data_IF_277789696098
#
_entry.id   IF_277789696098
#
_cell.length_a   1.000
_cell.length_b   1.000
_cell.length_c   1.000
_cell.angle_alpha   90.00
_cell.angle_beta   90.00
_cell.angle_gamma   90.00
#
_symmetry.space_group_name_H-M   'P 1'
#
loop_
_entity.id
_entity.type
_entity.pdbx_description
1 polymer ?
#
# COMPACT_ATOMS: atom_id res chain seq x y z
N UNK A 1 19.62 62.43 -60.52
CA UNK A 1 19.17 62.79 -59.69
C UNK A 1 18.43 61.75 -58.72
N UNK A 2 18.99 61.29 -57.31
CA UNK A 2 18.55 61.88 -55.91
C UNK A 2 17.97 60.58 -55.79
N UNK A 3 17.87 59.62 -54.89
CA UNK A 3 18.85 60.10 -53.51
C UNK A 3 18.03 59.24 -52.50
N UNK A 4 19.06 58.39 -51.64
CA UNK A 4 18.80 57.61 -50.72
C UNK A 4 17.66 58.93 -49.62
N UNK A 5 17.01 57.58 -48.81
CA UNK A 5 16.39 58.43 -47.35
C UNK A 5 14.77 58.39 -47.07
N UNK A 6 14.75 57.87 -45.85
CA UNK A 6 13.74 58.22 -44.68
C UNK A 6 12.38 56.72 -45.11
N UNK A 7 12.45 55.74 -43.86
CA UNK A 7 12.46 56.44 -42.41
C UNK A 7 12.05 54.99 -41.58
N UNK A 8 12.96 55.05 -40.95
CA UNK A 8 12.79 54.87 -39.08
C UNK A 8 11.06 53.31 -39.36
N UNK A 9 11.61 52.68 -38.56
CA UNK A 9 11.75 52.23 -37.03
C UNK A 9 11.54 50.72 -36.68
N UNK A 10 12.22 50.20 -35.85
CA UNK A 10 12.00 49.39 -34.49
C UNK A 10 11.32 48.57 -35.35
N UNK A 11 11.55 47.00 -34.49
CA UNK A 11 11.00 46.04 -33.15
C UNK A 11 12.23 44.85 -33.79
N UNK A 12 12.53 44.27 -32.63
CA UNK A 12 13.33 43.31 -32.32
C UNK A 12 12.69 42.30 -32.38
N UNK A 13 13.33 40.52 -32.08
CA UNK A 13 13.25 39.57 -32.54
C UNK A 13 12.44 38.24 -32.20
N UNK A 14 12.21 37.19 -32.92
CA UNK A 14 11.90 35.60 -32.58
C UNK A 14 10.93 35.17 -32.58
N UNK A 15 10.99 34.15 -33.01
CA UNK A 15 10.29 32.94 -33.17
C UNK A 15 10.63 31.81 -34.18
N UNK A 16 11.91 31.06 -33.59
CA UNK A 16 11.44 29.74 -34.69
C UNK A 16 11.24 28.78 -34.23
N UNK A 17 10.18 28.22 -34.64
CA UNK A 17 9.22 26.56 -33.98
C UNK A 17 9.71 25.76 -34.89
N UNK A 18 10.63 24.86 -33.68
CA UNK A 18 10.22 23.12 -33.43
C UNK A 18 10.10 22.34 -34.99
N UNK A 19 11.30 22.13 -35.47
CA UNK A 19 10.81 20.51 -36.25
C UNK A 19 12.25 19.89 -35.96
N UNK A 20 11.81 18.37 -34.68
CA UNK A 20 12.03 17.20 -34.82
C UNK A 20 11.40 16.79 -33.88
N UNK A 21 10.20 16.05 -34.33
CA UNK A 21 9.64 15.02 -33.36
C UNK A 21 9.32 14.07 -34.35
N UNK A 22 10.33 12.67 -34.24
CA UNK A 22 9.88 11.02 -34.44
C UNK A 22 11.46 10.62 -34.00
N UNK A 23 11.38 9.92 -32.99
CA UNK A 23 12.83 9.05 -32.93
C UNK A 23 14.00 9.47 -31.63
N UNK A 24 13.40 9.92 -30.82
CA UNK A 24 14.53 9.66 -29.37
C UNK A 24 13.83 8.63 -28.52
N UNK A 25 14.56 7.96 -27.94
CA UNK A 25 13.89 6.94 -26.58
C UNK A 25 13.87 8.13 -25.36
N UNK A 26 12.96 8.69 -24.64
CA UNK A 26 13.29 8.74 -22.96
C UNK A 26 14.58 7.32 -22.56
N UNK A 27 15.15 8.23 -22.45
CA UNK A 27 16.20 7.27 -20.95
C UNK A 27 15.94 8.61 -20.07
N UNK A 28 14.92 8.15 -18.85
CA UNK A 28 14.80 9.43 -17.82
C UNK A 28 13.24 9.24 -17.64
N UNK A 29 12.78 7.99 -17.44
CA UNK A 29 11.46 8.16 -16.42
C UNK A 29 12.12 7.70 -15.13
N UNK A 30 12.71 8.89 -15.03
CA UNK A 30 12.82 9.27 -13.40
C UNK A 30 12.17 9.10 -12.04
N UNK A 31 11.78 7.51 -12.04
CA UNK A 31 11.00 7.34 -10.64
C UNK A 31 11.38 8.53 -9.69
N UNK A 32 10.28 9.23 -8.86
CA UNK A 32 10.44 10.14 -7.60
C UNK A 32 12.12 9.58 -7.52
N UNK A 33 12.98 10.73 -6.87
CA UNK A 33 14.00 10.25 -5.75
C UNK A 33 13.23 9.43 -4.64
N UNK A 34 13.77 8.21 -4.07
CA UNK A 34 13.38 7.99 -2.49
C UNK A 34 14.49 9.12 -2.25
N UNK A 35 13.61 10.10 -1.07
CA UNK A 35 15.01 11.72 -1.17
C UNK A 35 14.34 12.15 0.22
N UNK A 36 13.12 12.20 0.62
CA UNK A 36 12.96 12.88 1.84
C UNK A 36 12.17 11.69 2.94
N UNK A 37 12.60 11.38 4.49
CA UNK A 37 11.64 10.76 4.87
C UNK A 37 10.72 11.59 5.61
N UNK A 38 9.65 11.00 4.80
CA UNK A 38 8.21 11.07 5.82
C UNK A 38 8.18 10.17 7.13
N UNK A 39 8.52 10.49 7.99
CA UNK A 39 8.51 10.23 9.79
C UNK A 39 7.06 9.71 9.80
N UNK A 40 6.97 8.22 9.21
CA UNK A 40 5.98 7.70 9.39
C UNK A 40 6.22 5.92 9.44
N UNK A 41 6.26 5.34 10.54
CA UNK A 41 6.76 3.85 10.16
C UNK A 41 7.87 3.64 10.52
N UNK A 42 9.20 4.41 11.02
CA UNK A 42 10.15 4.34 10.57
C UNK A 42 11.15 3.15 11.34
N UNK A 43 10.71 2.76 12.80
CA UNK A 43 10.91 2.27 13.90
C UNK A 43 10.25 1.41 14.66
N UNK A 44 10.18 0.39 13.62
CA UNK A 44 9.64 -1.06 14.05
C UNK A 44 10.21 -2.13 15.35
N UNK A 45 9.46 -2.01 16.68
CA UNK A 45 9.73 -2.36 17.53
C UNK A 45 9.31 -4.45 17.96
N UNK A 46 10.79 -4.59 17.71
CA UNK A 46 10.00 -6.30 18.40
C UNK A 46 9.90 -6.87 19.63
N UNK A 47 8.30 -6.53 19.80
CA UNK A 47 8.02 -7.40 20.74
C UNK A 47 6.68 -8.07 20.71
N UNK A 48 6.17 -8.67 22.01
CA UNK A 48 4.96 -9.58 22.12
C UNK A 48 3.87 -8.83 21.73
N UNK A 49 3.46 -8.86 20.88
CA UNK A 49 2.02 -8.89 20.54
C UNK A 49 0.97 -10.22 19.34
N UNK A 50 -0.47 -9.52 19.73
CA UNK A 50 -1.70 -10.66 18.87
C UNK A 50 -1.76 -9.58 17.94
N UNK A 51 -2.32 -9.53 16.69
CA UNK A 51 -3.40 -8.52 16.29
C UNK A 51 -4.43 -10.02 15.05
N UNK A 52 -5.53 -9.29 15.20
CA UNK A 52 -6.53 -10.07 14.44
C UNK A 52 -7.48 -9.28 14.08
N UNK A 53 -8.28 -10.10 13.20
CA UNK A 53 -9.97 -9.74 12.17
C UNK A 53 -10.08 -10.00 10.94
N UNK A 54 -10.23 -8.77 10.13
CA UNK A 54 -10.85 -9.36 8.71
C UNK A 54 -11.77 -8.05 8.74
N UNK A 55 -11.67 -7.83 7.45
CA UNK A 55 -12.53 -6.39 6.42
C UNK A 55 -12.93 -6.33 5.75
N UNK A 56 -13.07 -5.25 4.96
CA UNK A 56 -13.59 -4.80 3.82
C UNK A 56 -12.88 -3.77 3.46
N UNK A 57 -12.49 -3.35 2.26
CA UNK A 57 -12.09 -2.15 2.18
C UNK A 57 -12.76 -2.13 0.20
N UNK A 58 -13.45 -0.86 0.42
CA UNK A 58 -13.74 -0.34 -1.10
C UNK A 58 -13.04 0.29 -1.85
N UNK A 59 -12.87 0.28 -3.23
CA UNK A 59 -12.80 1.62 -4.14
C UNK A 59 -13.26 2.35 -4.61
N UNK A 60 -12.74 3.75 -5.02
CA UNK A 60 -11.69 3.82 -4.54
C UNK A 60 -11.10 3.79 -2.59
N UNK A 61 -10.26 3.11 -2.53
CA UNK A 61 -10.08 3.29 -1.32
C UNK A 61 -9.50 4.44 -0.07
N UNK A 62 -9.42 4.70 1.23
CA UNK A 62 -9.00 5.60 1.88
C UNK A 62 -10.46 6.31 1.98
N UNK A 63 -11.64 5.92 2.32
CA UNK A 63 -12.83 6.51 2.71
C UNK A 63 -13.76 5.44 3.38
N UNK A 64 -14.51 5.48 4.61
CA UNK A 64 -15.50 4.94 4.90
C UNK A 64 -16.66 4.49 4.07
N UNK A 65 -16.77 4.89 3.33
CA UNK A 65 -17.65 4.25 2.08
C UNK A 65 -18.08 3.11 1.54
N UNK A 66 -19.42 2.71 1.85
CA UNK A 66 -19.16 0.88 1.36
C UNK A 66 -20.05 1.26 -0.11
N UNK A 67 -19.39 0.54 -1.22
CA UNK A 67 -20.23 0.22 -2.49
C UNK A 67 -20.75 -0.71 -2.11
N UNK A 68 -22.16 -0.81 -3.13
CA UNK A 68 -22.92 -1.92 -3.25
C UNK A 68 -22.15 -3.58 -3.28
N UNK A 69 -22.25 -4.60 -2.73
CA UNK A 69 -21.97 -5.55 -2.84
C UNK A 69 -21.82 -5.94 -4.38
N UNK A 70 -22.50 -6.09 -4.88
CA UNK A 70 -23.11 -6.17 -6.30
C UNK A 70 -22.49 -5.64 -7.66
N UNK A 71 -21.52 -4.62 -7.00
CA UNK A 71 -20.34 -4.19 -7.96
C UNK A 71 -19.38 -4.67 -8.33
N UNK A 72 -18.97 -5.33 -7.19
CA UNK A 72 -17.79 -6.40 -6.57
C UNK A 72 -16.62 -5.30 -6.48
N UNK A 73 -16.70 -3.88 -6.75
CA UNK A 73 -15.43 -2.95 -6.41
C UNK A 73 -15.25 -2.65 -4.92
N UNK A 74 -14.75 -4.11 -4.30
CA UNK A 74 -13.93 -3.85 -3.06
C UNK A 74 -13.22 -5.45 -2.59
N UNK A 75 -12.36 -5.76 -1.91
CA UNK A 75 -11.23 -6.37 -1.31
C UNK A 75 -11.93 -6.89 0.06
N UNK A 76 -11.72 -8.23 0.00
CA UNK A 76 -12.51 -8.57 1.41
C UNK A 76 -11.09 -9.53 2.21
N UNK A 77 -10.75 -9.61 3.10
CA UNK A 77 -9.50 -10.41 4.22
C UNK A 77 -9.95 -10.84 5.79
N UNK A 78 -9.12 -11.73 6.20
CA UNK A 78 -9.18 -12.39 7.27
C UNK A 78 -7.41 -12.02 7.36
N UNK A 79 -7.05 -12.10 8.60
CA UNK A 79 -5.78 -11.86 8.73
C UNK A 79 -5.75 -12.05 10.62
N UNK A 80 -4.77 -12.88 11.21
CA UNK A 80 -4.52 -12.74 12.16
C UNK A 80 -2.16 -12.93 12.32
N UNK A 81 -1.82 -12.36 13.28
CA UNK A 81 -0.83 -12.56 13.19
C UNK A 81 0.01 -12.38 15.18
N UNK A 82 0.81 -13.68 15.27
CA UNK A 82 1.29 -13.10 16.72
C UNK A 82 2.99 -13.07 16.58
N UNK A 83 3.72 -12.57 17.74
CA UNK A 83 4.86 -12.50 17.75
C UNK A 83 5.17 -12.64 19.26
N UNK A 84 5.98 -13.14 19.65
CA UNK A 84 6.86 -13.28 21.12
C UNK A 84 7.67 -12.69 21.19
N UNK A 85 8.48 -11.47 20.75
CA UNK A 85 9.24 -10.37 19.93
C UNK A 85 10.87 -11.13 20.21
N UNK A 86 10.67 -12.35 19.36
CA UNK A 86 12.03 -12.88 19.56
C UNK A 86 12.54 -12.60 18.06
N UNK A 87 14.00 -12.21 18.27
CA UNK A 87 14.45 -11.73 16.81
C UNK A 87 15.49 -13.21 16.24
N UNK A 88 15.83 -13.68 14.95
CA UNK A 88 16.97 -14.44 14.31
C UNK A 88 18.10 -13.79 14.74
N UNK A 89 18.80 -14.66 14.27
CA UNK A 89 20.60 -14.36 14.41
C UNK A 89 20.63 -13.07 13.12
N UNK A 90 19.91 -12.33 12.35
CA UNK A 90 20.11 -11.31 11.71
C UNK A 90 19.20 -9.85 12.24
N UNK A 91 18.73 -10.11 12.99
CA UNK A 91 17.85 -9.21 13.94
C UNK A 91 16.30 -9.22 13.35
N UNK A 92 15.74 -9.98 12.38
CA UNK A 92 14.55 -9.81 12.29
C UNK A 92 13.93 -10.43 13.46
N UNK A 93 12.74 -9.53 13.08
CA UNK A 93 11.67 -10.06 14.38
C UNK A 93 10.79 -10.90 13.61
N UNK A 94 10.62 -11.86 14.72
CA UNK A 94 9.81 -13.60 14.04
C UNK A 94 8.63 -13.66 14.21
N UNK A 95 7.80 -14.11 13.47
CA UNK A 95 6.28 -14.49 13.73
C UNK A 95 6.35 -15.67 14.37
N UNK A 96 5.15 -15.82 15.63
CA UNK A 96 5.61 -17.06 15.89
C UNK A 96 4.09 -17.91 15.17
N UNK A 97 3.22 -17.42 14.48
CA UNK A 97 1.98 -17.78 13.92
C UNK A 97 1.59 -16.81 13.30
N UNK A 98 0.96 -17.11 11.99
CA UNK A 98 -0.19 -16.02 11.42
C UNK A 98 -0.94 -16.44 10.51
N UNK A 99 -2.06 -15.89 9.58
CA UNK A 99 -2.25 -16.43 8.69
C UNK A 99 -3.08 -15.07 7.65
N UNK A 100 -3.07 -15.39 6.58
CA UNK A 100 -3.72 -13.80 5.69
C UNK A 100 -4.95 -15.22 5.01
N UNK A 101 -6.03 -14.27 4.60
CA UNK A 101 -6.80 -14.49 3.29
C UNK A 101 -6.92 -13.21 3.02
N UNK A 102 -6.94 -13.45 1.66
CA UNK A 102 -7.41 -11.72 0.96
C UNK A 102 -7.68 -12.01 -0.12
N UNK A 103 -9.16 -11.39 -0.72
CA UNK A 103 -9.52 -11.54 -1.63
C UNK A 103 -10.10 -10.26 -2.63
N UNK A 104 -9.72 -10.35 -4.01
CA UNK A 104 -9.44 -8.97 -5.14
C UNK A 104 -11.10 -9.10 -5.60
N UNK A 105 -12.52 -8.95 -5.70
CA UNK A 105 -13.03 -8.91 -6.24
C UNK A 105 -13.50 -7.85 -7.41
N UNK A 106 -12.22 -7.21 -7.55
CA UNK A 106 -12.74 -6.36 -8.55
C UNK A 106 -12.22 -6.87 -10.20
N UNK A 107 -13.13 -6.66 -11.31
CA UNK A 107 -13.03 -7.11 -12.31
C UNK A 107 -11.68 -7.34 -12.92
N UNK A 108 -10.99 -6.50 -13.09
CA UNK A 108 -10.15 -6.07 -13.30
C UNK A 108 -8.62 -7.29 -12.93
N UNK A 109 -9.01 -7.52 -11.71
CA UNK A 109 -8.09 -8.58 -11.22
C UNK A 109 -8.79 -9.69 -11.55
N UNK A 110 -9.70 -10.13 -11.20
CA UNK A 110 -10.13 -11.38 -12.10
C UNK A 110 -8.69 -12.69 -12.35
N UNK A 111 -8.99 -13.87 -11.93
CA UNK A 111 -8.17 -14.72 -12.38
C UNK A 111 -8.97 -15.68 -12.72
N UNK A 112 -9.12 -16.21 -14.05
CA UNK A 112 -9.72 -17.45 -14.78
C UNK A 112 -11.32 -17.08 -14.45
N UNK A 113 -11.48 -16.10 -14.45
CA UNK A 113 -13.37 -15.70 -14.06
C UNK A 113 -13.68 -15.54 -12.40
N UNK A 114 -12.42 -15.69 -11.53
CA UNK A 114 -12.62 -15.87 -10.18
C UNK A 114 -12.00 -14.64 -9.76
N UNK A 115 -12.62 -14.00 -8.32
CA UNK A 115 -11.92 -13.34 -7.67
C UNK A 115 -10.52 -13.37 -7.39
N UNK A 116 -9.17 -12.97 -7.53
CA UNK A 116 -8.01 -12.89 -7.04
C UNK A 116 -8.22 -12.95 -5.80
N UNK A 117 -7.43 -14.49 -5.51
CA UNK A 117 -7.30 -15.00 -4.14
C UNK A 117 -6.26 -15.24 -3.35
N UNK A 118 -5.19 -14.96 -2.55
CA UNK A 118 -4.13 -14.44 -2.03
C UNK A 118 -4.01 -14.87 -0.69
N UNK A 119 -3.48 -15.98 -0.51
CA UNK A 119 -2.88 -16.80 0.89
C UNK A 119 -2.13 -16.99 1.63
N UNK A 120 -1.49 -16.35 2.59
CA UNK A 120 -0.95 -16.57 3.44
C UNK A 120 0.13 -18.26 3.56
N UNK A 121 1.09 -18.70 2.90
CA UNK A 121 1.51 -19.79 3.49
C UNK A 121 2.58 -20.03 4.12
N UNK A 122 3.00 -19.01 5.22
CA UNK A 122 4.25 -18.73 6.00
C UNK A 122 4.26 -17.06 6.22
N UNK A 123 3.82 -16.75 7.22
CA UNK A 123 4.13 -15.44 7.59
C UNK A 123 6.10 -15.55 8.62
N UNK A 124 6.80 -14.81 8.16
CA UNK A 124 8.29 -14.92 8.47
C UNK A 124 8.83 -13.70 9.57
N UNK A 125 7.93 -12.29 9.42
CA UNK A 125 8.42 -11.79 9.92
C UNK A 125 7.05 -10.89 10.75
N UNK A 126 7.33 -10.09 12.31
CA UNK A 126 5.70 -9.41 12.38
C UNK A 126 6.52 -8.74 13.53
N UNK A 127 6.41 -7.19 13.39
CA UNK A 127 6.75 -5.90 14.36
C UNK A 127 5.96 -5.01 14.69
N UNK A 128 5.85 -4.12 15.32
CA UNK A 128 5.02 -3.65 15.98
C UNK A 128 5.31 -1.96 15.94
N UNK A 129 4.25 -1.35 15.50
CA UNK A 129 4.45 0.21 15.04
C UNK A 129 4.70 1.07 16.13
N UNK A 130 5.58 1.95 16.25
CA UNK A 130 5.81 2.65 17.51
C UNK A 130 5.13 3.37 17.76
N UNK A 131 4.48 4.03 19.34
CA UNK A 131 3.63 4.96 19.45
C UNK A 131 3.96 6.52 19.36
N UNK A 132 3.29 7.34 18.57
CA UNK A 132 2.18 7.36 17.88
C UNK A 132 2.18 7.10 16.86
N UNK A 133 1.66 5.78 16.82
CA UNK A 133 1.58 5.42 14.91
C UNK A 133 0.61 6.53 14.54
N UNK A 134 0.45 7.29 13.85
CA UNK A 134 -0.47 7.94 14.10
C UNK A 134 -2.29 7.75 13.52
N UNK A 135 -2.82 7.79 14.16
CA UNK A 135 -4.44 7.46 14.57
C UNK A 135 -4.31 5.62 14.32
N UNK A 136 -3.25 4.84 15.11
CA UNK A 136 -3.27 3.53 15.45
C UNK A 136 -3.39 3.33 17.21
N UNK A 137 -4.57 4.06 17.49
CA UNK A 137 -4.94 4.45 18.99
C UNK A 137 -3.98 2.68 19.89
N UNK A 138 -4.55 2.29 19.48
CA UNK A 138 -4.92 0.65 20.44
C UNK A 138 -3.23 0.13 20.00
N UNK A 139 -2.79 -0.06 18.62
CA UNK A 139 -1.55 -0.53 18.44
C UNK A 139 -2.08 -0.80 15.96
N UNK A 140 -0.49 -0.43 15.90
CA UNK A 140 -0.32 -0.80 14.35
C UNK A 140 0.96 -2.41 14.51
N UNK A 141 0.95 -3.00 13.43
CA UNK A 141 1.82 -3.76 12.98
C UNK A 141 2.24 -4.19 11.96
N UNK A 142 3.74 -4.05 11.51
CA UNK A 142 4.12 -4.78 10.13
C UNK A 142 4.70 -5.87 9.85
N UNK A 143 3.59 -6.78 9.06
CA UNK A 143 4.12 -7.95 9.14
C UNK A 143 4.21 -8.49 7.78
N UNK A 144 4.65 -9.84 7.09
CA UNK A 144 4.75 -10.47 5.85
C UNK A 144 5.31 -12.24 5.77
N UNK A 145 5.60 -12.75 4.77
CA UNK A 145 6.23 -13.81 4.43
C UNK A 145 5.99 -14.04 2.82
N UNK A 146 5.50 -15.29 3.27
CA UNK A 146 5.42 -15.67 1.51
C UNK A 146 3.51 -16.25 1.68
N UNK A 147 3.40 -16.45 0.25
CA UNK A 147 1.53 -16.47 -0.25
C UNK A 147 1.57 -17.42 -1.41
N UNK A 148 0.60 -17.93 -1.27
CA UNK A 148 0.22 -18.34 -2.78
C UNK A 148 -0.92 -17.92 -3.07
N UNK A 149 -1.04 -17.47 -4.83
CA UNK A 149 -2.04 -17.31 -5.51
C UNK A 149 -3.09 -18.51 -5.78
N UNK A 150 -3.90 -18.68 -4.88
CA UNK A 150 -4.66 -19.67 -5.55
C UNK A 150 -5.61 -20.06 -6.44
N UNK A 151 -5.88 -18.88 -7.44
CA UNK A 151 -6.15 -19.12 -8.95
C UNK A 151 -5.22 -19.88 -10.35
N UNK A 152 -3.86 -19.65 -9.49
CA UNK A 152 -2.88 -19.49 -10.71
C UNK A 152 -2.06 -21.04 -9.79
N UNK A 153 -1.96 -20.93 -8.86
CA UNK A 153 -1.10 -22.06 -8.19
C UNK A 153 0.41 -21.51 -8.10
N UNK A 154 0.94 -19.93 -8.07
CA UNK A 154 1.54 -19.58 -8.15
C UNK A 154 2.05 -19.29 -6.01
N UNK A 155 3.36 -19.97 -6.27
CA UNK A 155 3.51 -19.38 -4.42
C UNK A 155 5.20 -19.08 -4.23
N UNK A 156 5.24 -18.79 -3.27
CA UNK A 156 6.83 -18.40 -2.57
C UNK A 156 6.91 -16.93 -2.90
N UNK A 157 5.63 -16.40 -2.62
CA UNK A 157 5.23 -14.17 -3.24
C UNK A 157 5.69 -14.09 -1.80
N UNK A 158 7.05 -13.09 -1.59
CA UNK A 158 7.24 -12.18 -0.92
C UNK A 158 5.79 -10.92 -0.79
N UNK A 159 5.13 -10.86 0.36
CA UNK A 159 3.95 -9.63 0.93
C UNK A 159 4.52 -9.37 1.91
N UNK A 160 3.94 -8.15 2.13
CA UNK A 160 3.98 -7.34 3.45
C UNK A 160 2.43 -6.97 3.81
N UNK A 161 2.08 -6.57 5.02
CA UNK A 161 0.89 -5.87 5.57
C UNK A 161 0.88 -5.15 5.99
N UNK A 162 0.39 -3.78 6.53
CA UNK A 162 0.51 -2.74 7.31
C UNK A 162 -1.18 -3.06 8.19
N UNK A 163 -1.02 -3.15 9.18
CA UNK A 163 -2.17 -3.47 10.27
C UNK A 163 -2.58 -2.35 11.00
N UNK A 164 -3.53 -1.84 11.52
CA UNK A 164 -4.02 -0.46 12.28
C UNK A 164 -5.01 -1.09 13.00
N UNK A 165 -5.14 -0.55 14.46
CA UNK A 165 -6.24 -1.05 15.25
C UNK A 165 -6.53 0.36 15.84
N UNK A 166 -7.50 1.47 15.33
CA UNK A 166 -7.95 2.43 15.45
C UNK A 166 -8.94 2.93 17.05
N UNK A 167 -8.72 1.88 17.86
CA UNK A 167 -9.92 2.05 19.19
C UNK A 167 -10.80 1.72 18.99
N UNK A 168 -12.22 2.57 18.99
CA UNK A 168 -13.11 1.73 18.91
C UNK A 168 -13.20 0.57 17.57
N UNK A 169 -13.06 -0.76 17.80
CA UNK A 169 -13.57 -1.86 16.69
C UNK A 169 -14.85 -1.59 15.86
N UNK A 170 -13.87 -1.46 14.23
CA UNK A 170 -15.11 -0.86 13.37
C UNK A 170 -14.61 -0.23 12.11
N UNK A 171 -15.69 -0.04 11.39
CA UNK A 171 -15.11 0.36 9.89
C UNK A 171 -15.43 2.37 10.69
N UNK A 172 -14.11 2.78 9.90
CA UNK A 172 -14.04 3.84 9.55
C UNK A 172 -12.75 4.54 10.33
N UNK A 173 -12.38 3.64 11.80
CA UNK A 173 -11.04 3.89 12.44
C UNK A 173 -9.78 2.83 12.02
N UNK A 174 -10.42 1.14 11.84
CA UNK A 174 -9.47 0.36 11.34
C UNK A 174 -8.81 0.65 10.22
N UNK A 175 -7.27 0.22 9.84
CA UNK A 175 -6.80 -0.03 8.57
C UNK A 175 -5.91 -0.69 8.38
N UNK A 176 -6.36 -1.20 6.99
CA UNK A 176 -5.68 -2.55 6.49
C UNK A 176 -4.76 -1.93 5.13
N UNK A 177 -3.39 -2.66 4.48
CA UNK A 177 -2.96 -2.88 3.60
C UNK A 177 -2.16 -3.71 3.16
N UNK A 178 -2.25 -4.09 2.30
CA UNK A 178 -1.31 -5.14 1.88
C UNK A 178 -0.59 -5.23 -0.11
N UNK A 179 0.61 -5.28 0.38
CA UNK A 179 1.68 -4.95 -1.30
C UNK A 179 2.58 -6.60 -1.35
N UNK A 180 1.89 -7.29 -2.86
CA UNK A 180 2.75 -8.40 -3.31
C UNK A 180 3.38 -7.90 -4.75
N UNK A 181 5.21 -7.19 -4.28
CA UNK A 181 5.56 -6.95 -5.37
C UNK A 181 5.61 -7.64 -6.94
N UNK A 182 6.04 -9.18 -6.43
CA UNK A 182 6.79 -10.18 -7.91
C UNK A 182 5.32 -9.92 -8.58
N UNK A 183 3.73 -9.68 -8.45
CA UNK A 183 2.76 -9.83 -9.11
C UNK A 183 2.08 -8.29 -9.26
N UNK A 184 2.68 -7.39 -9.12
CA UNK A 184 2.04 -5.64 -9.22
C UNK A 184 1.60 -5.49 -8.11
N UNK A 185 0.74 -5.42 -6.86
CA UNK A 185 -0.45 -6.22 -6.66
C UNK A 185 -0.28 -5.35 -5.12
N UNK A 186 -1.47 -4.17 -5.12
CA UNK A 186 -1.19 -3.12 -3.63
C UNK A 186 -2.31 -2.50 -3.64
N UNK A 187 -2.59 -2.52 -2.22
CA UNK A 187 -3.68 -1.70 -1.65
C UNK A 187 -3.30 -0.79 -0.60
N UNK A 188 -2.94 0.45 -1.10
CA UNK A 188 -1.96 0.90 0.03
C UNK A 188 -2.77 2.38 0.21
N UNK A 189 -2.98 3.38 0.76
CA UNK A 189 -3.21 4.31 1.06
C UNK A 189 -2.75 5.28 1.95
N UNK A 190 -1.63 6.48 1.19
CA UNK A 190 -0.57 7.16 1.84
C UNK A 190 -1.27 8.36 2.57
N UNK A 191 -2.83 8.63 1.94
CA UNK A 191 -3.57 9.98 2.89
C UNK A 191 -4.41 9.80 3.88
N UNK A 192 -4.55 8.90 4.29
CA UNK A 192 -5.35 8.06 5.36
C UNK A 192 -4.85 8.47 6.55
N UNK A 193 -5.54 8.56 7.85
CA UNK A 193 -5.23 8.79 9.17
C UNK A 193 -4.13 7.73 9.42
N UNK A 194 -4.49 6.22 8.45
CA UNK A 194 -3.82 5.43 9.31
C UNK A 194 -2.42 4.98 8.47
N UNK A 195 -2.11 6.03 7.77
CA UNK A 195 -1.04 5.84 6.71
C UNK A 195 0.09 4.36 6.32
N UNK A 196 0.32 3.28 5.77
CA UNK A 196 -0.06 3.23 4.91
C UNK A 196 -1.08 2.31 4.48
N UNK A 197 -2.10 2.53 5.44
CA UNK A 197 -3.43 1.30 5.81
C UNK A 197 -4.73 2.24 5.17
N UNK A 198 -5.06 1.24 4.19
CA UNK A 198 -6.18 1.80 3.74
C UNK A 198 -7.37 1.93 5.05
N UNK A 199 -8.78 2.79 4.80
CA UNK A 199 -9.50 2.83 5.63
C UNK A 199 -10.70 1.69 5.44
N UNK A 200 -11.28 0.58 7.32
CA UNK A 200 -11.94 -0.88 6.32
C UNK A 200 -13.46 0.44 6.71
N UNK A 201 -14.04 -0.61 5.45
CA UNK A 201 -15.72 -0.09 5.04
C UNK A 201 -16.65 -0.97 5.78
N UNK A 202 -15.52 -2.19 5.52
CA UNK A 202 -16.67 -3.64 6.76
C UNK A 202 -15.21 -3.98 7.51
N UNK A 203 -15.86 -4.47 8.67
CA UNK A 203 -15.08 -5.66 9.90
C UNK A 203 -14.35 -4.48 10.68
N UNK A 204 -13.19 -5.45 11.31
CA UNK A 204 -12.34 -4.98 12.33
C UNK A 204 -11.05 -5.00 12.31
N UNK A 205 -9.85 -4.71 12.89
CA UNK A 205 -8.74 -5.15 13.51
C UNK A 205 -8.85 -5.13 15.05
N UNK A 206 -8.14 -5.71 15.76
CA UNK A 206 -7.76 -5.69 17.20
C UNK A 206 -6.26 -6.35 17.65
N UNK A 207 -5.84 -5.31 18.23
CA UNK A 207 -4.34 -5.50 18.52
C UNK A 207 -4.50 -5.92 20.50
N UNK A 208 -3.89 -6.90 20.36
CA UNK A 208 -3.72 -7.38 21.73
C UNK A 208 -2.34 -7.50 22.67
N UNK A 209 -1.96 -6.32 23.77
CA UNK A 209 -1.09 -6.68 24.17
C UNK A 209 -0.75 -7.99 24.57
N UNK A 210 0.22 -8.77 24.53
CA UNK A 210 1.05 -9.58 25.22
C UNK A 210 1.92 -9.35 26.16
N UNK A 211 1.42 -9.53 27.53
CA UNK A 211 2.86 -9.48 28.75
C UNK A 211 3.66 -10.46 29.03
#
# INVERSE_FOLDING_TARGET
MFKFRNLAMLTAPVAIALTAWSCDRQPNAVAPAIGTPLAHFQEFQCTPFKMTGGGRIDYPPGTAEKNDPASHIYETFGAHVMSSGQRDQNGTCLADKGALEWIDHRPDYRVGGHPLNLHATEITFAEVAPPPATDCKDGGAHWGGKLRVQNTGQENLDFEVWDCDDGEPGVGHDGFAIRVPAIGYAVMCWDSHAEPTCILTGGNRQFHPTH
#
